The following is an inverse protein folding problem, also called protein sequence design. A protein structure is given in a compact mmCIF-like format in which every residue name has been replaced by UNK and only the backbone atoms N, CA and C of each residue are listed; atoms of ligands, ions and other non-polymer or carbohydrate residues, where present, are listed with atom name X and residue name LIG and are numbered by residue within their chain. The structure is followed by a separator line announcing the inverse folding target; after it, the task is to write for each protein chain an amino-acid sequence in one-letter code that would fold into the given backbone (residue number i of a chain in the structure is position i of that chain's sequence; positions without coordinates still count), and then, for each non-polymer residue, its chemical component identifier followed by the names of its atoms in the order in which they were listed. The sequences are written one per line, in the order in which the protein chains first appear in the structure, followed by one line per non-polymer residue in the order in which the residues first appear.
data_IF_632042879492
#
_entry.id   IF_632042879492
#
_cell.length_a   1.000
_cell.length_b   1.000
_cell.length_c   1.000
_cell.angle_alpha   90.00
_cell.angle_beta   90.00
_cell.angle_gamma   90.00
#
_symmetry.space_group_name_H-M   'P 1'
#
loop_
_entity.id
_entity.type
_entity.pdbx_description
1 polymer ?
#
# COMPACT_ATOMS: atom_id res chain seq x y z
N UNK A 1 -5.12 -9.19 38.44
CA UNK A 1 -3.48 -10.38 38.29
C UNK A 1 -3.89 -10.61 36.10
N UNK A 2 -3.67 -9.76 35.35
CA UNK A 2 -4.09 -9.83 34.27
C UNK A 2 -2.48 -9.40 33.51
N UNK A 3 -1.82 -10.06 33.16
CA UNK A 3 -0.29 -10.13 32.66
C UNK A 3 -0.35 -10.99 31.56
N UNK A 4 -0.90 -10.81 30.32
CA UNK A 4 -0.53 -11.58 29.34
C UNK A 4 -1.56 -10.81 28.01
N UNK A 5 -0.19 -10.75 27.30
CA UNK A 5 -0.40 -9.69 25.82
C UNK A 5 0.71 -8.44 26.09
N UNK A 6 1.81 -8.12 26.80
CA UNK A 6 2.66 -7.38 26.83
C UNK A 6 4.47 -7.80 26.31
N UNK A 7 4.09 -8.69 25.32
CA UNK A 7 5.24 -9.65 24.73
C UNK A 7 5.86 -8.38 23.49
N UNK A 8 6.91 -7.47 23.64
CA UNK A 8 8.08 -6.51 23.03
C UNK A 8 7.01 -6.23 21.69
N UNK A 9 6.26 -5.68 21.67
CA UNK A 9 5.73 -4.63 21.18
C UNK A 9 7.19 -3.74 20.43
N UNK A 10 7.97 -3.57 19.95
CA UNK A 10 8.73 -2.66 19.15
C UNK A 10 8.62 -0.93 20.42
N UNK A 11 9.57 -0.16 20.54
CA UNK A 11 9.18 1.27 20.47
C UNK A 11 8.05 1.52 19.55
N UNK A 12 7.74 2.36 19.57
CA UNK A 12 6.35 2.56 18.13
C UNK A 12 7.33 3.28 17.25
N UNK A 13 8.66 3.87 17.39
CA UNK A 13 9.02 4.42 16.51
C UNK A 13 9.88 3.26 15.38
N UNK A 14 10.26 2.06 16.05
CA UNK A 14 10.58 1.13 15.57
C UNK A 14 9.61 -0.11 14.99
N UNK A 15 8.44 0.16 15.28
CA UNK A 15 7.28 -0.69 14.71
C UNK A 15 7.54 -0.92 12.89
N UNK A 16 7.57 -1.90 12.89
CA UNK A 16 6.80 -1.85 11.67
C UNK A 16 5.24 -1.47 11.11
N UNK A 17 5.51 -0.73 9.81
CA UNK A 17 3.90 -0.41 9.95
C UNK A 17 3.02 -0.37 8.33
N UNK A 18 1.86 -1.51 8.48
CA UNK A 18 1.03 -1.27 7.22
C UNK A 18 0.66 0.06 7.00
N UNK A 19 0.72 0.94 5.93
CA UNK A 19 -0.05 2.34 5.93
C UNK A 19 -0.69 2.17 4.26
N UNK A 20 -1.98 2.58 4.06
CA UNK A 20 -2.53 2.83 2.83
C UNK A 20 -2.30 4.31 2.65
N UNK A 21 -1.83 4.82 1.35
CA UNK A 21 -1.09 5.96 0.91
C UNK A 21 -1.63 6.16 -0.03
N UNK A 22 -2.44 7.40 0.32
CA UNK A 22 -3.01 8.01 -1.31
C UNK A 22 -2.55 9.24 -1.88
N UNK A 23 -2.90 9.18 -2.82
CA UNK A 23 -2.06 10.45 -3.81
C UNK A 23 -2.88 11.37 -4.95
N UNK A 24 -2.51 12.32 -4.96
CA UNK A 24 -3.39 12.98 -6.12
C UNK A 24 -2.90 12.57 -7.51
N UNK A 25 -3.73 12.66 -8.78
CA UNK A 25 -3.94 11.93 -9.93
C UNK A 25 -3.86 13.74 -10.21
N UNK A 26 -4.22 13.85 -11.58
CA UNK A 26 -4.65 15.10 -12.42
C UNK A 26 -5.65 15.48 -11.97
N UNK A 27 -5.86 16.53 -12.04
CA UNK A 27 -7.23 17.60 -11.81
C UNK A 27 -8.58 16.92 -12.10
N UNK A 28 -9.21 16.30 -11.21
CA UNK A 28 -10.66 15.66 -11.37
C UNK A 28 -10.29 14.75 -11.46
N UNK A 29 -9.43 13.69 -11.30
CA UNK A 29 -9.21 12.29 -11.54
C UNK A 29 -8.85 11.80 -10.03
N UNK A 30 -9.83 10.17 -9.66
CA UNK A 30 -9.72 10.41 -8.53
C UNK A 30 -8.05 9.72 -8.14
N UNK A 31 -8.07 9.57 -6.87
CA UNK A 31 -6.69 9.48 -5.66
C UNK A 31 -6.11 7.95 -6.36
N UNK A 32 -4.85 8.09 -6.24
CA UNK A 32 -4.03 6.83 -6.76
C UNK A 32 -4.04 5.88 -5.03
N UNK A 33 -3.96 4.78 -4.82
CA UNK A 33 -4.02 4.07 -3.65
C UNK A 33 -2.88 3.18 -3.69
N UNK A 34 -1.88 3.28 -2.85
CA UNK A 34 -0.96 2.26 -2.74
C UNK A 34 -0.91 2.10 -1.31
N UNK A 35 -0.58 0.72 -0.83
CA UNK A 35 -0.13 0.19 0.12
C UNK A 35 1.26 0.27 0.26
N UNK A 36 1.74 0.60 1.73
CA UNK A 36 3.22 1.39 1.95
C UNK A 36 3.67 0.90 3.69
N UNK A 37 4.80 -0.88 3.41
CA UNK A 37 5.71 -0.88 4.61
C UNK A 37 6.71 0.14 4.89
N UNK A 38 7.09 0.26 6.28
CA UNK A 38 7.70 1.24 6.28
C UNK A 38 7.65 0.84 8.01
N UNK A 39 9.26 1.19 8.42
CA UNK A 39 8.99 1.75 9.92
C UNK A 39 8.66 3.29 10.00
N UNK A 40 8.92 3.97 10.78
CA UNK A 40 8.62 5.45 11.37
C UNK A 40 9.71 6.53 10.59
N UNK A 41 9.67 7.10 9.31
CA UNK A 41 10.75 8.23 9.53
C UNK A 41 11.71 6.88 8.38
N UNK A 42 11.60 5.79 7.88
CA UNK A 42 12.71 5.33 7.07
C UNK A 42 11.37 4.80 5.89
N UNK A 43 12.35 4.87 4.75
CA UNK A 43 12.31 4.15 3.39
C UNK A 43 11.40 3.10 3.14
N UNK A 44 10.16 2.70 2.74
CA UNK A 44 10.05 1.42 2.52
C UNK A 44 9.03 0.72 1.61
N UNK A 45 8.97 -0.63 1.38
CA UNK A 45 8.50 -0.95 0.16
C UNK A 45 7.01 -0.43 0.18
N UNK A 46 6.63 -0.51 -1.27
CA UNK A 46 5.71 0.82 -1.90
C UNK A 46 4.88 -0.66 -2.68
N UNK A 47 3.78 -1.28 -2.48
CA UNK A 47 2.60 -1.99 -3.56
C UNK A 47 1.82 -1.43 -4.16
N UNK A 48 1.64 -1.18 -5.29
CA UNK A 48 0.70 -0.15 -5.89
C UNK A 48 0.36 -0.79 -7.70
N UNK A 49 -0.87 -0.77 -7.93
CA UNK A 49 -1.23 -1.36 -9.16
C UNK A 49 -1.20 0.01 -10.50
N UNK A 50 -0.97 0.52 -11.18
CA UNK A 50 -0.89 1.27 -12.63
C UNK A 50 -1.38 0.67 -13.75
N UNK A 51 -1.62 1.57 -14.27
CA UNK A 51 -2.40 1.59 -15.81
C UNK A 51 -3.89 1.88 -15.77
N UNK A 52 -4.39 1.80 -17.22
CA UNK A 52 -6.34 2.09 -17.36
C UNK A 52 -6.53 0.78 -17.30
N UNK A 53 -8.46 0.87 -16.89
CA UNK A 53 -9.13 -0.36 -16.76
C UNK A 53 -8.94 -1.37 -17.60
N UNK A 54 -8.04 -1.35 -18.70
CA UNK A 54 -7.99 -2.52 -19.67
C UNK A 54 -6.01 -3.38 -19.87
N UNK A 55 -5.46 -2.13 -19.16
CA UNK A 55 -4.15 -2.50 -19.03
C UNK A 55 -3.22 -2.29 -17.62
N UNK A 56 -4.48 -2.57 -16.72
CA UNK A 56 -4.00 -2.83 -15.16
C UNK A 56 -2.43 -3.94 -14.46
N UNK A 57 -2.03 -3.14 -14.40
CA UNK A 57 -0.81 -4.00 -13.61
C UNK A 57 0.17 -3.72 -12.41
N UNK A 58 0.76 -4.42 -12.07
CA UNK A 58 0.91 -4.54 -10.52
C UNK A 58 2.73 -3.82 -10.64
N UNK A 59 2.85 -3.07 -9.83
CA UNK A 59 4.05 -1.46 -9.90
C UNK A 59 4.70 -1.69 -8.74
N UNK A 60 5.45 -2.98 -8.38
CA UNK A 60 6.13 -2.79 -7.11
C UNK A 60 7.27 -1.29 -7.20
N UNK A 61 7.53 -1.03 -6.16
CA UNK A 61 8.46 -0.23 -6.12
C UNK A 61 10.15 -0.87 -6.06
N UNK A 62 10.67 -0.59 -6.96
CA UNK A 62 12.08 -1.24 -7.66
C UNK A 62 13.34 -1.70 -6.37
N UNK A 63 12.79 -0.30 -5.49
CA UNK A 63 13.87 -0.77 -3.93
C UNK A 63 12.95 0.18 -2.76
N UNK A 64 13.53 0.03 -1.75
CA UNK A 64 13.16 0.96 -0.70
C UNK A 64 12.93 2.13 -0.69
N UNK A 65 11.32 3.30 -0.66
CA UNK A 65 11.40 4.87 -1.31
C UNK A 65 10.25 5.32 -0.11
N UNK A 66 10.56 5.97 -0.13
CA UNK A 66 10.11 7.12 0.84
C UNK A 66 9.03 8.28 0.24
N UNK A 67 7.49 7.40 -0.24
CA UNK A 67 6.45 7.83 -0.88
C UNK A 67 5.63 8.80 -0.49
N UNK A 68 5.98 8.92 1.24
CA UNK A 68 5.64 10.63 1.77
C UNK A 68 6.07 11.72 1.51
N UNK A 69 7.31 11.66 0.99
CA UNK A 69 8.00 12.59 0.29
C UNK A 69 7.45 13.10 -0.87
N UNK A 70 6.63 12.23 -1.89
CA UNK A 70 6.05 12.92 -3.41
C UNK A 70 5.24 13.95 -3.40
N UNK A 71 5.24 15.15 -4.40
CA UNK A 71 4.88 15.64 -4.80
C UNK A 71 3.17 15.82 -4.58
N UNK A 72 3.07 14.29 -5.43
CA UNK A 72 1.47 13.80 -5.28
C UNK A 72 1.13 13.00 -4.09
N UNK A 73 1.68 13.42 -2.65
CA UNK A 73 1.20 12.72 -1.83
C UNK A 73 -0.07 14.02 -1.01
N UNK A 74 -1.15 12.70 -0.47
CA UNK A 74 -1.96 13.49 -0.11
C UNK A 74 -2.59 13.01 1.30
N UNK A 75 -2.41 11.86 1.38
CA UNK A 75 -2.50 11.16 2.91
C UNK A 75 -1.92 9.84 3.16
N UNK A 76 -1.91 9.31 4.52
CA UNK A 76 -1.54 8.36 5.20
C UNK A 76 -2.52 7.92 6.13
N UNK A 77 -3.19 7.03 5.71
CA UNK A 77 -4.17 5.67 6.63
C UNK A 77 -3.36 4.85 7.50
N UNK A 78 -3.11 4.87 8.76
CA UNK A 78 -2.04 3.41 9.50
C UNK A 78 -3.04 2.47 9.57
N UNK A 79 -2.92 1.75 8.96
CA UNK A 79 -3.56 -0.03 8.86
C UNK A 79 -3.52 -0.49 10.11
N UNK A 80 -2.21 -1.13 10.20
CA UNK A 80 -1.34 -1.73 11.45
C UNK A 80 -0.09 -1.68 11.70
N UNK A 81 0.27 -2.28 12.79
CA UNK A 81 1.58 -2.41 13.00
C UNK A 81 1.70 -3.91 12.67
N UNK A 82 2.75 -4.18 11.98
CA UNK A 82 2.74 -5.71 11.77
C UNK A 82 4.09 -6.31 11.78
N UNK A 83 4.42 -7.43 12.04
CA UNK A 83 5.44 -7.72 12.16
C UNK A 83 6.30 -8.26 10.97
N UNK A 84 7.71 -8.60 10.59
CA UNK A 84 8.84 -8.99 9.33
C UNK A 84 7.69 -10.06 8.65
N UNK A 85 6.96 -11.51 9.32
CA UNK A 85 6.61 -12.16 8.73
C UNK A 85 5.11 -11.71 7.94
N UNK A 86 4.28 -11.15 8.77
CA UNK A 86 3.00 -10.30 8.13
C UNK A 86 3.46 -9.56 7.46
N UNK A 87 4.42 -8.73 7.22
CA UNK A 87 4.92 -7.93 6.03
C UNK A 87 5.40 -8.74 4.79
N UNK A 88 6.37 -9.79 4.81
CA UNK A 88 6.33 -10.91 3.92
C UNK A 88 5.11 -11.84 2.91
N UNK A 89 3.79 -11.76 4.13
CA UNK A 89 2.46 -11.57 3.90
C UNK A 89 2.05 -10.93 2.64
N UNK A 90 1.59 -9.65 2.99
CA UNK A 90 1.09 -8.71 2.71
C UNK A 90 1.88 -8.47 0.87
N UNK A 91 3.34 -8.82 0.92
CA UNK A 91 4.22 -8.59 -0.37
C UNK A 91 3.92 -9.98 -1.33
N UNK A 92 3.56 -11.28 -0.81
CA UNK A 92 2.79 -12.14 -1.69
C UNK A 92 2.20 -11.96 -1.89
N UNK A 93 0.94 -11.23 -1.02
CA UNK A 93 -0.78 -11.27 -1.88
C UNK A 93 -0.55 -10.07 -2.81
N UNK A 94 0.35 -8.92 -2.56
CA UNK A 94 0.20 -7.75 -3.73
C UNK A 94 0.92 -8.02 -5.01
N UNK A 95 1.94 -9.50 -4.97
CA UNK A 95 2.67 -9.78 -6.37
C UNK A 95 2.03 -10.75 -6.81
N UNK A 96 0.90 -11.48 -6.14
CA UNK A 96 0.08 -12.84 -6.88
C UNK A 96 -1.20 -12.68 -7.16
N UNK A 97 -1.65 -11.52 -6.52
CA UNK A 97 -3.10 -11.43 -7.13
C UNK A 97 -3.37 -10.42 -8.13
N UNK A 98 -4.27 -10.84 -8.87
CA UNK A 98 -4.31 -10.10 -10.27
C UNK A 98 -4.80 -8.80 -10.07
N UNK A 99 -4.81 -7.72 -11.23
CA UNK A 99 -5.20 -6.79 -10.57
C UNK A 99 -6.69 -6.75 -11.55
N UNK A 100 -7.73 -6.00 -11.27
CA UNK A 100 -9.00 -6.01 -11.83
C UNK A 100 -9.09 -6.11 -13.24
N UNK A 101 -10.39 -7.07 -13.92
CA UNK A 101 -9.39 -6.91 -15.83
C UNK A 101 -10.94 -6.93 -16.22
N UNK A 102 -11.45 -6.03 -16.65
CA UNK A 102 -12.54 -5.75 -17.63
C UNK A 102 -12.38 -6.66 -18.76
N UNK A 103 -13.20 -7.53 -19.22
CA UNK A 103 -12.93 -8.16 -20.49
C UNK A 103 -13.23 -7.03 -21.95
N UNK A 104 -13.33 -5.86 -21.40
CA UNK A 104 -14.21 -4.59 -22.55
C UNK A 104 -14.44 -3.09 -21.99
N UNK A 105 -14.35 -2.24 -22.53
CA UNK A 105 -14.74 -1.41 -21.81
C UNK A 105 -15.66 -0.85 -21.12
N UNK A 106 -16.94 -1.85 -21.63
CA UNK A 106 -18.28 -1.63 -21.34
C UNK A 106 -18.82 -2.40 -20.14
N UNK A 107 -17.76 -3.41 -19.71
CA UNK A 107 -17.98 -4.14 -18.32
C UNK A 107 -17.14 -3.49 -17.31
N UNK A 108 -15.94 -2.83 -17.17
CA UNK A 108 -15.75 -1.94 -16.62
C UNK A 108 -16.60 -1.67 -15.20
N UNK A 109 -16.76 -2.52 -13.97
CA UNK A 109 -17.77 -2.46 -12.91
C UNK A 109 -16.72 -1.78 -12.13
N UNK A 110 -15.63 -2.22 -11.45
CA UNK A 110 -14.73 -1.50 -10.79
C UNK A 110 -13.10 -1.78 -11.59
N UNK A 111 -12.37 -0.40 -10.70
CA UNK A 111 -11.13 -0.08 -11.14
C UNK A 111 -10.16 0.36 -9.91
N UNK A 112 -8.95 0.64 -10.29
CA UNK A 112 -8.25 0.45 -9.12
C UNK A 112 -8.13 1.96 -8.58
N UNK A 113 -8.99 2.57 -9.08
CA UNK A 113 -9.62 3.87 -8.23
C UNK A 113 -10.89 3.72 -7.29
N UNK A 114 -11.58 3.04 -7.63
CA UNK A 114 -13.19 3.08 -6.67
C UNK A 114 -14.39 3.25 -7.97
#
# INVERSE_FOLDING_TARGET
MDRILEGNLPTLDRALRLSLIQQNQADDEPQHWSLFIARENEPGSVYQVKGDAECMSYQPSPGPTNILQSASFSNAYNLAVVTDAQALIVKQVAENEPPPRAVNRQAIVENCQG
#
